data_IF_475610454569
#
_entry.id   IF_475610454569
#
_cell.length_a   1.000
_cell.length_b   1.000
_cell.length_c   1.000
_cell.angle_alpha   90.00
_cell.angle_beta   90.00
_cell.angle_gamma   90.00
#
_symmetry.space_group_name_H-M   'P 1'
#
loop_
_entity.id
_entity.type
_entity.pdbx_description
1 polymer ?
#
# COMPACT_ATOMS: atom_id res chain seq x y z
N UNK A 1 -20.92 57.34 8.16
CA UNK A 1 -20.57 57.25 8.86
C UNK A 1 -18.71 56.66 8.90
N UNK A 2 -18.44 57.20 10.14
CA UNK A 2 -16.78 56.80 10.15
C UNK A 2 -16.62 55.58 10.12
N UNK A 3 -15.25 54.61 10.19
CA UNK A 3 -15.05 53.70 9.89
C UNK A 3 -15.12 52.43 11.12
N UNK A 4 -15.75 51.50 10.66
CA UNK A 4 -17.10 50.81 11.83
C UNK A 4 -17.95 51.00 12.48
N UNK A 5 -18.56 51.94 11.97
CA UNK A 5 -19.85 52.89 12.24
C UNK A 5 -20.94 52.66 11.13
N UNK A 6 -22.15 52.48 12.06
CA UNK A 6 -23.30 52.19 11.10
C UNK A 6 -24.78 53.21 11.53
N UNK A 7 -25.62 53.54 11.43
CA UNK A 7 -27.17 54.42 11.68
C UNK A 7 -26.98 55.41 11.62
N UNK A 8 -28.45 56.12 11.20
CA UNK A 8 -28.39 57.14 10.77
C UNK A 8 -27.76 58.38 11.50
N UNK A 9 -27.12 57.96 12.68
CA UNK A 9 -26.39 58.99 13.45
C UNK A 9 -25.07 58.35 13.46
N UNK A 10 -24.69 57.48 13.34
CA UNK A 10 -23.36 56.65 13.48
C UNK A 10 -23.46 56.19 14.95
N UNK A 11 -24.16 55.90 15.44
CA UNK A 11 -24.39 55.61 16.72
C UNK A 11 -23.62 53.99 17.27
N UNK A 12 -24.21 53.18 15.72
CA UNK A 12 -23.59 51.37 16.81
C UNK A 12 -22.50 51.49 16.29
N UNK A 13 -22.06 50.46 16.60
CA UNK A 13 -20.18 49.38 15.97
C UNK A 13 -20.41 48.25 14.78
N UNK A 14 -19.97 49.10 14.03
CA UNK A 14 -19.99 47.30 13.13
C UNK A 14 -19.22 46.54 13.74
N UNK A 15 -20.05 45.06 13.36
CA UNK A 15 -19.18 43.36 14.14
C UNK A 15 -18.68 43.30 12.94
N UNK A 16 -18.36 43.44 11.57
CA UNK A 16 -18.03 42.54 10.52
C UNK A 16 -16.16 42.15 10.74
N UNK A 17 -15.78 40.93 10.48
CA UNK A 17 -15.11 39.87 11.67
C UNK A 17 -14.27 39.96 9.57
N UNK A 18 -12.74 40.01 9.95
CA UNK A 18 -12.23 39.19 8.26
C UNK A 18 -11.88 40.35 7.27
N UNK A 19 -11.67 41.53 7.48
CA UNK A 19 -11.63 42.70 6.72
C UNK A 19 -12.88 42.98 6.02
N UNK A 20 -14.69 42.69 6.52
CA UNK A 20 -15.31 42.73 5.96
C UNK A 20 -15.74 44.48 5.59
N UNK A 21 -16.67 44.70 4.75
CA UNK A 21 -17.25 46.02 4.63
C UNK A 21 -18.56 46.06 5.16
N UNK A 22 -18.51 47.03 6.08
CA UNK A 22 -19.94 47.28 6.74
C UNK A 22 -20.71 48.24 6.10
N UNK A 23 -22.21 48.02 5.99
CA UNK A 23 -22.94 49.25 5.22
C UNK A 23 -23.31 50.44 6.41
N UNK A 24 -22.72 51.27 5.84
CA UNK A 24 -22.99 52.34 6.99
C UNK A 24 -24.49 52.82 7.25
N UNK A 25 -25.35 52.10 6.94
CA UNK A 25 -26.86 52.60 6.76
C UNK A 25 -27.18 51.72 7.78
N UNK A 26 -27.03 50.14 7.58
CA UNK A 26 -27.79 48.98 8.17
C UNK A 26 -26.96 48.07 9.07
N UNK A 27 -25.73 48.51 8.76
CA UNK A 27 -24.65 47.70 9.84
C UNK A 27 -24.68 46.00 9.02
N UNK A 28 -25.62 45.74 8.03
CA UNK A 28 -24.83 44.68 7.38
C UNK A 28 -23.64 44.66 6.59
N UNK A 29 -22.90 43.12 6.73
CA UNK A 29 -21.90 42.52 6.53
C UNK A 29 -21.85 42.31 5.24
N UNK A 30 -20.69 42.98 4.38
CA UNK A 30 -20.63 42.32 3.20
C UNK A 30 -19.44 41.72 3.23
N UNK A 31 -19.85 40.46 3.49
CA UNK A 31 -17.80 39.12 4.01
C UNK A 31 -17.08 39.54 2.65
N UNK A 32 -15.70 39.25 2.97
CA UNK A 32 -14.39 39.26 2.32
C UNK A 32 -14.51 37.48 1.43
N UNK A 33 -14.07 37.59 0.37
CA UNK A 33 -14.08 35.95 0.10
C UNK A 33 -13.73 34.56 0.94
N UNK A 34 -14.30 33.43 1.19
CA UNK A 34 -14.13 32.46 1.59
C UNK A 34 -14.67 32.96 3.23
N UNK A 35 -15.04 33.96 3.17
CA UNK A 35 -15.96 33.98 4.67
C UNK A 35 -17.81 34.36 4.28
N UNK A 36 -18.28 33.92 5.39
CA UNK A 36 -19.82 33.61 5.84
C UNK A 36 -20.66 33.87 7.00
N UNK A 37 -21.43 33.77 7.34
CA UNK A 37 -22.61 34.66 8.36
C UNK A 37 -22.63 36.06 8.67
N UNK A 38 -23.78 36.34 9.37
CA UNK A 38 -24.02 37.56 9.36
C UNK A 38 -23.04 38.65 10.09
N UNK A 39 -22.02 38.26 10.89
CA UNK A 39 -21.00 39.01 11.11
C UNK A 39 -19.36 38.57 10.20
N UNK A 40 -19.90 37.72 9.33
CA UNK A 40 -18.55 37.22 8.90
C UNK A 40 -17.34 36.32 9.29
N UNK A 41 -17.66 35.84 10.35
CA UNK A 41 -16.97 34.95 11.48
C UNK A 41 -16.81 33.82 11.37
N UNK A 42 -17.63 32.82 9.92
CA UNK A 42 -17.49 31.89 9.76
C UNK A 42 -16.83 31.28 8.60
N UNK A 43 -16.10 30.36 8.19
CA UNK A 43 -15.61 30.02 6.98
C UNK A 43 -16.32 29.44 5.71
N UNK A 44 -16.42 29.54 4.57
CA UNK A 44 -17.36 28.87 3.90
C UNK A 44 -17.56 27.23 4.30
N UNK A 45 -18.60 27.00 4.27
CA UNK A 45 -19.02 25.51 3.87
C UNK A 45 -18.35 24.49 3.95
N UNK A 46 -17.82 22.98 3.90
CA UNK A 46 -17.26 22.65 3.21
C UNK A 46 -17.36 22.10 2.06
N UNK A 47 -16.74 22.41 0.63
CA UNK A 47 -16.96 22.40 -1.00
C UNK A 47 -17.18 23.14 -1.47
N UNK A 48 -16.94 24.32 -0.83
CA UNK A 48 -17.24 26.06 -1.43
C UNK A 48 -16.37 26.80 -1.17
N UNK A 49 -16.37 27.99 -1.73
CA UNK A 49 -14.83 28.86 -1.95
C UNK A 49 -15.56 30.54 -2.47
N UNK A 50 -14.68 31.28 -2.02
CA UNK A 50 -14.69 32.62 -2.64
C UNK A 50 -15.75 33.54 -2.15
N UNK A 51 -16.03 34.45 -2.86
CA UNK A 51 -17.07 35.73 -2.71
C UNK A 51 -18.37 35.36 -2.39
N UNK A 52 -18.59 34.89 -1.15
CA UNK A 52 -20.64 34.69 -1.11
C UNK A 52 -20.78 33.35 -0.74
N UNK A 53 -19.76 32.52 -1.04
CA UNK A 53 -19.13 31.06 -0.67
C UNK A 53 -20.10 30.63 -2.18
N UNK A 54 -20.12 30.80 -3.42
CA UNK A 54 -20.69 29.78 -4.31
C UNK A 54 -19.94 29.10 -4.96
N UNK A 55 -19.01 29.70 -5.15
CA UNK A 55 -18.27 28.54 -5.86
C UNK A 55 -17.53 27.28 -5.33
N UNK A 56 -17.88 26.20 -5.64
CA UNK A 56 -17.64 25.19 -5.74
C UNK A 56 -16.20 24.48 -5.55
N UNK A 57 -15.83 23.51 -4.97
CA UNK A 57 -14.27 22.93 -4.94
C UNK A 57 -14.55 21.69 -5.99
N UNK A 58 -13.02 21.47 -6.25
CA UNK A 58 -12.95 20.53 -7.16
C UNK A 58 -11.94 19.21 -6.46
N UNK A 59 -11.16 19.46 -5.75
CA UNK A 59 -10.77 18.48 -5.16
C UNK A 59 -11.33 17.11 -5.16
N UNK A 60 -10.61 16.01 -5.54
CA UNK A 60 -10.79 15.04 -4.71
C UNK A 60 -10.44 14.11 -4.04
N UNK A 61 -8.62 14.01 -3.92
CA UNK A 61 -8.35 13.60 -2.70
C UNK A 61 -7.74 14.65 -1.62
N UNK A 62 -8.56 15.24 -1.50
CA UNK A 62 -7.33 16.63 -0.80
C UNK A 62 -8.75 17.75 -0.22
N UNK A 63 -8.57 18.68 1.10
CA UNK A 63 -9.01 19.76 1.27
C UNK A 63 -8.99 21.04 0.40
N UNK A 64 -9.62 21.75 0.65
CA UNK A 64 -10.34 22.75 -0.48
C UNK A 64 -10.69 24.34 0.49
N UNK A 65 -9.11 25.02 0.14
CA UNK A 65 -9.18 26.55 0.50
C UNK A 65 -10.44 27.28 0.54
N UNK A 66 -11.09 27.63 1.47
CA UNK A 66 -11.86 28.21 1.37
C UNK A 66 -12.03 29.94 0.57
N UNK A 67 -10.38 30.42 0.63
CA UNK A 67 -10.43 31.70 -0.13
C UNK A 67 -10.70 31.66 -1.42
N UNK A 68 -9.92 30.55 -1.79
CA UNK A 68 -9.01 30.65 -3.43
C UNK A 68 -9.61 29.41 -4.07
N UNK A 69 -10.10 28.19 -3.13
CA UNK A 69 -10.20 27.50 -3.78
C UNK A 69 -9.24 25.80 -3.87
N UNK A 70 -7.78 26.58 -3.70
CA UNK A 70 -6.84 25.60 -4.22
C UNK A 70 -6.65 24.29 -2.92
N UNK A 71 -6.41 23.58 -3.64
CA UNK A 71 -6.35 22.19 -3.25
C UNK A 71 -5.41 21.89 -2.60
N UNK A 72 -5.37 21.14 -1.38
CA UNK A 72 -4.55 21.28 -0.11
C UNK A 72 -4.60 19.63 -0.29
N UNK A 73 -3.73 18.61 -0.63
CA UNK A 73 -3.77 16.79 -1.23
C UNK A 73 -3.59 16.44 -0.09
N UNK A 74 -4.34 15.33 0.84
CA UNK A 74 -3.76 14.13 1.01
C UNK A 74 -2.79 13.57 0.32
N UNK A 75 -2.05 13.04 1.97
CA UNK A 75 -1.37 11.90 1.56
C UNK A 75 -1.22 10.71 0.60
N UNK A 76 -0.26 10.50 -0.82
CA UNK A 76 -0.61 9.76 -1.52
C UNK A 76 -0.84 10.31 -2.88
N UNK A 77 -1.27 11.42 -2.64
CA UNK A 77 -2.12 12.27 -3.99
C UNK A 77 -1.67 13.69 -4.32
N UNK A 78 -1.10 14.15 -5.38
CA UNK A 78 -0.92 14.94 -5.76
C UNK A 78 -1.34 15.93 -7.37
N UNK A 79 -1.01 16.92 -7.55
CA UNK A 79 -1.81 17.72 -8.43
C UNK A 79 -3.00 19.18 -8.19
N UNK A 80 -3.36 19.82 -8.98
CA UNK A 80 -4.17 20.82 -8.28
C UNK A 80 -5.57 20.19 -8.17
N UNK A 81 -5.71 19.39 -8.22
CA UNK A 81 -7.04 18.98 -8.12
C UNK A 81 -6.63 17.79 -7.00
N UNK A 82 -5.92 17.35 -6.77
CA UNK A 82 -5.89 15.83 -6.22
C UNK A 82 -5.83 14.87 -6.79
N UNK A 83 -5.96 14.44 -7.63
CA UNK A 83 -6.73 13.22 -8.83
C UNK A 83 -5.24 12.45 -9.13
N UNK A 84 -3.89 12.91 -9.32
CA UNK A 84 -3.47 11.99 -9.44
C UNK A 84 -2.32 11.32 -7.74
N UNK A 85 -2.17 9.99 -8.26
CA UNK A 85 -1.37 9.31 -7.09
C UNK A 85 -0.14 10.26 -6.95
N UNK A 86 0.22 9.17 -6.05
CA UNK A 86 2.28 9.55 -6.44
C UNK A 86 2.77 8.96 -7.38
N UNK A 87 3.79 9.46 -8.07
CA UNK A 87 4.49 8.55 -8.97
C UNK A 87 5.12 7.03 -8.45
N UNK A 88 5.28 6.03 -9.09
CA UNK A 88 5.97 5.26 -8.86
C UNK A 88 7.44 5.01 -8.29
N UNK A 89 7.93 4.95 -6.94
CA UNK A 89 8.06 5.10 -6.20
C UNK A 89 8.51 5.72 -4.93
N UNK A 90 7.33 6.82 -4.51
CA UNK A 90 7.09 7.73 -3.94
C UNK A 90 5.87 7.82 -3.58
N UNK A 91 5.53 8.35 -1.90
CA UNK A 91 4.35 7.83 -1.29
C UNK A 91 4.65 9.15 0.00
N UNK A 92 3.37 9.46 0.35
CA UNK A 92 2.85 10.51 1.94
C UNK A 92 2.84 11.57 1.12
N UNK A 93 2.81 12.29 2.35
CA UNK A 93 2.62 13.99 2.20
C UNK A 93 3.18 14.53 0.56
N UNK A 94 2.17 14.78 -0.13
CA UNK A 94 3.08 15.77 -1.31
C UNK A 94 4.10 14.90 -1.88
N UNK A 95 4.02 13.61 -2.20
CA UNK A 95 4.94 12.54 -2.55
C UNK A 95 6.38 12.70 -2.60
N UNK A 96 6.47 13.24 -1.36
CA UNK A 96 8.08 13.62 -0.96
C UNK A 96 9.03 12.18 -0.36
N UNK A 97 8.25 11.05 0.30
CA UNK A 97 8.95 10.03 0.76
C UNK A 97 9.39 9.52 -0.58
N UNK A 98 10.41 8.46 -0.46
CA UNK A 98 10.61 7.40 -1.36
C UNK A 98 10.51 5.98 -0.70
N UNK A 99 10.12 5.33 -1.68
CA UNK A 99 9.60 3.69 -1.70
C UNK A 99 10.63 3.35 -1.39
N UNK A 100 10.63 2.19 0.00
CA UNK A 100 12.22 1.31 -0.14
C UNK A 100 12.17 -0.17 -0.38
N UNK A 101 11.03 -0.86 -1.34
CA UNK A 101 10.64 -1.74 -1.67
C UNK A 101 11.79 -2.19 -2.19
N UNK A 102 11.94 -3.85 -1.92
CA UNK A 102 12.98 -4.45 -2.83
C UNK A 102 12.46 -5.36 -3.88
N UNK A 103 13.24 -5.87 -5.21
CA UNK A 103 12.95 -7.32 -5.45
C UNK A 103 11.82 -7.02 -6.37
N UNK A 104 11.09 -5.89 -6.60
CA UNK A 104 9.65 -5.45 -7.42
C UNK A 104 8.83 -5.56 -6.67
N UNK A 105 9.18 -5.05 -5.21
CA UNK A 105 8.24 -4.76 -4.36
C UNK A 105 7.16 -3.59 -4.56
N UNK A 106 5.42 -3.82 -4.70
CA UNK A 106 5.07 -2.57 -4.93
C UNK A 106 4.72 -2.03 -3.99
N UNK A 107 4.93 -0.94 -3.90
CA UNK A 107 4.83 0.66 -2.85
C UNK A 107 3.23 0.98 -2.72
N UNK A 108 2.74 1.12 -1.23
CA UNK A 108 1.93 2.11 -1.56
C UNK A 108 1.89 3.54 -1.72
N UNK A 109 1.26 3.91 -2.18
CA UNK A 109 1.61 5.44 -2.50
C UNK A 109 0.97 6.28 -1.66
N UNK A 110 0.09 5.70 -0.62
CA UNK A 110 -0.26 6.56 0.75
C UNK A 110 0.66 6.50 1.71
N UNK A 111 0.89 5.17 1.84
CA UNK A 111 1.54 4.32 3.54
C UNK A 111 3.28 4.29 3.12
N UNK A 112 3.59 4.44 1.65
CA UNK A 112 4.87 2.83 1.53
C UNK A 112 5.24 1.96 1.91
N UNK A 113 4.29 1.74 2.44
CA UNK A 113 4.35 -0.43 2.85
C UNK A 113 4.59 -0.98 1.41
N UNK A 114 4.90 -2.05 1.99
CA UNK A 114 5.65 -3.01 0.37
C UNK A 114 4.54 -3.98 0.31
N UNK A 115 4.02 -4.41 -0.10
CA UNK A 115 3.53 -5.76 -0.90
C UNK A 115 4.30 -6.46 -1.88
N UNK A 116 5.12 -7.40 -0.94
CA UNK A 116 6.11 -8.28 -1.97
C UNK A 116 5.62 -9.32 -2.86
N UNK A 117 6.65 -9.56 -4.00
CA UNK A 117 5.91 -10.42 -4.89
C UNK A 117 6.27 -11.64 -4.40
N UNK A 118 6.02 -13.10 -5.12
CA UNK A 118 5.99 -14.22 -4.63
C UNK A 118 7.51 -14.38 -4.59
N UNK A 119 7.98 -15.09 -3.60
CA UNK A 119 9.20 -15.72 -3.03
C UNK A 119 10.21 -15.13 -2.05
N UNK A 120 9.66 -13.46 -1.94
CA UNK A 120 9.83 -12.61 -0.54
C UNK A 120 8.92 -11.96 0.28
N UNK A 121 9.19 -11.48 1.30
CA UNK A 121 8.42 -11.31 2.30
C UNK A 121 9.96 -9.84 3.80
N UNK A 122 8.90 -9.43 4.42
CA UNK A 122 9.51 -8.07 5.35
C UNK A 122 9.45 -7.07 5.04
N UNK A 123 9.35 -5.76 5.59
CA UNK A 123 9.01 -4.68 5.32
C UNK A 123 9.55 -4.10 4.07
N UNK A 124 10.31 -4.13 3.37
CA UNK A 124 10.93 -4.12 2.53
C UNK A 124 11.33 -4.89 1.68
N UNK A 125 10.33 -5.92 1.48
CA UNK A 125 10.74 -7.21 0.07
C UNK A 125 11.93 -8.09 0.51
N UNK A 126 12.80 -7.86 1.36
CA UNK A 126 14.85 -8.27 1.37
C UNK A 126 14.91 -9.70 1.83
N UNK A 127 13.57 -10.61 2.40
CA UNK A 127 14.25 -11.37 2.94
C UNK A 127 13.12 -12.71 2.09
N UNK A 128 13.73 -13.48 1.24
CA UNK A 128 13.26 -14.56 0.81
C UNK A 128 12.19 -16.14 1.48
N UNK A 129 11.52 -16.26 1.12
CA UNK A 129 10.18 -17.42 2.02
C UNK A 129 10.91 -18.82 2.36
N UNK A 130 12.30 -18.76 1.16
CA UNK A 130 13.30 -20.34 2.13
C UNK A 130 13.60 -20.16 3.08
N UNK A 131 13.75 -19.26 4.20
CA UNK A 131 13.66 -18.98 5.65
C UNK A 131 12.95 -19.45 6.27
N UNK A 132 11.65 -19.50 5.80
CA UNK A 132 10.18 -19.81 6.69
C UNK A 132 9.15 -21.14 5.99
N UNK A 133 9.88 -22.14 5.68
CA UNK A 133 9.61 -22.96 4.74
C UNK A 133 7.71 -22.53 3.89
N UNK A 134 7.76 -21.27 3.61
CA UNK A 134 6.59 -20.92 2.82
C UNK A 134 6.60 -20.79 1.41
N UNK A 135 5.78 -19.53 0.57
CA UNK A 135 5.33 -19.77 -0.91
C UNK A 135 5.00 -18.60 -1.05
N UNK A 136 4.78 -17.79 -2.19
CA UNK A 136 3.98 -16.65 -2.42
C UNK A 136 4.21 -15.70 -2.07
N UNK A 137 3.10 -14.55 -2.24
CA UNK A 137 3.45 -13.55 -2.03
C UNK A 137 3.01 -13.24 -0.17
N UNK A 138 4.60 -12.24 -0.25
CA UNK A 138 4.59 -11.98 1.16
C UNK A 138 4.94 -13.48 2.01
N UNK A 139 5.23 -14.49 1.53
CA UNK A 139 5.23 -16.07 1.82
C UNK A 139 4.21 -16.67 2.62
N UNK A 140 2.47 -15.73 2.41
CA UNK A 140 1.81 -15.99 3.48
C UNK A 140 1.25 -18.00 3.06
N UNK A 141 1.88 -18.33 1.86
CA UNK A 141 1.18 -19.81 1.76
C UNK A 141 2.20 -20.93 2.28
N UNK A 142 2.10 -22.05 2.74
CA UNK A 142 2.87 -22.60 3.51
C UNK A 142 3.50 -23.84 2.31
N UNK A 143 4.15 -24.40 2.73
CA UNK A 143 4.68 -25.64 1.73
C UNK A 143 4.49 -27.07 2.40
N UNK A 144 3.64 -27.87 1.41
CA UNK A 144 3.05 -29.07 1.76
C UNK A 144 3.34 -30.19 1.32
N UNK A 145 5.13 -30.11 2.01
CA UNK A 145 5.52 -31.22 0.96
C UNK A 145 5.58 -32.56 1.97
N UNK A 146 5.87 -33.53 2.08
CA UNK A 146 6.08 -35.13 2.39
C UNK A 146 7.62 -35.23 2.43
N UNK A 147 7.86 -36.24 3.73
CA UNK A 147 9.49 -36.63 3.39
C UNK A 147 10.70 -36.00 3.46
N UNK A 148 10.38 -35.00 4.37
CA UNK A 148 11.45 -33.89 4.83
C UNK A 148 11.43 -32.72 3.34
N UNK A 149 10.45 -33.12 2.14
CA UNK A 149 10.37 -32.16 0.99
C UNK A 149 11.05 -30.65 1.25
N UNK A 150 11.34 -29.62 0.53
CA UNK A 150 10.80 -28.59 0.49
C UNK A 150 10.37 -28.00 -0.54
N UNK A 151 10.04 -26.49 -0.33
CA UNK A 151 9.27 -26.13 -1.96
C UNK A 151 9.72 -24.70 -2.43
N UNK A 152 9.38 -24.73 -3.90
CA UNK A 152 9.62 -23.34 -4.68
C UNK A 152 9.15 -22.01 -3.72
N UNK A 153 10.22 -21.31 -3.41
CA UNK A 153 9.37 -20.29 -2.83
C UNK A 153 8.45 -19.40 -3.80
N UNK A 154 8.34 -19.44 -5.15
CA UNK A 154 7.46 -18.42 -5.88
C UNK A 154 5.93 -19.52 -5.86
N UNK A 155 6.38 -20.66 -6.35
CA UNK A 155 5.10 -21.57 -6.96
C UNK A 155 4.58 -22.28 -5.67
N UNK A 156 5.49 -22.82 -4.51
CA UNK A 156 4.86 -23.57 -3.84
C UNK A 156 5.06 -25.17 -4.25
N UNK A 157 5.75 -25.23 -5.76
CA UNK A 157 5.99 -26.66 -6.04
C UNK A 157 7.01 -27.66 -5.11
N UNK A 158 7.00 -28.89 -4.84
CA UNK A 158 7.45 -29.48 -4.14
C UNK A 158 8.91 -29.89 -4.29
N UNK A 159 10.18 -30.16 -3.87
CA UNK A 159 11.67 -30.21 -4.42
C UNK A 159 11.70 -31.46 -3.30
N UNK A 160 11.82 -32.88 -3.64
CA UNK A 160 12.05 -33.69 -3.12
C UNK A 160 13.13 -34.32 -2.23
N UNK A 161 13.87 -34.68 -1.41
CA UNK A 161 14.68 -35.65 -1.19
C UNK A 161 15.35 -36.49 -1.96
N UNK A 162 16.31 -36.79 -2.11
CA UNK A 162 16.62 -37.87 -2.81
C UNK A 162 16.28 -39.22 -2.24
N UNK A 163 15.63 -40.31 -2.78
CA UNK A 163 15.04 -41.57 -2.10
C UNK A 163 13.60 -41.28 -2.31
N UNK A 164 12.84 -40.01 -2.08
CA UNK A 164 11.76 -39.60 -2.70
C UNK A 164 11.27 -39.03 -4.44
N UNK A 165 9.67 -39.32 -4.47
CA UNK A 165 9.00 -38.64 -5.59
C UNK A 165 7.82 -38.18 -5.40
N UNK A 166 7.18 -38.18 -6.15
CA UNK A 166 5.44 -36.92 -6.38
C UNK A 166 5.39 -36.39 -6.30
N UNK A 167 3.89 -35.55 -6.81
CA UNK A 167 4.04 -34.01 -6.26
C UNK A 167 4.01 -33.37 -5.40
N UNK A 168 3.86 -34.02 -4.04
CA UNK A 168 4.10 -33.79 -2.46
C UNK A 168 5.79 -34.77 -1.84
N UNK A 169 6.50 -35.30 -2.99
CA UNK A 169 7.38 -36.37 -2.21
C UNK A 169 6.91 -36.96 -1.28
N UNK A 170 5.85 -37.96 -1.79
CA UNK A 170 5.02 -38.51 -0.84
C UNK A 170 5.09 -40.42 -0.95
N UNK A 171 5.79 -40.60 -2.49
CA UNK A 171 6.50 -41.59 -2.39
C UNK A 171 8.46 -41.97 -2.29
N UNK A 172 7.92 -43.17 -1.70
CA UNK A 172 9.46 -43.28 -1.86
C UNK A 172 9.63 -43.86 -3.42
N UNK A 173 11.41 -43.91 -3.61
CA UNK A 173 11.91 -44.57 -4.81
C UNK A 173 11.45 -46.10 -5.01
N UNK A 174 10.68 -46.48 -5.99
CA UNK A 174 10.62 -47.66 -6.03
C UNK A 174 11.85 -49.01 -6.45
N UNK A 175 11.41 -50.05 -5.50
CA UNK A 175 13.23 -51.28 -5.90
C UNK A 175 13.18 -51.00 -7.18
N UNK A 176 14.90 -50.83 -7.47
CA UNK A 176 15.60 -50.48 -7.75
C UNK A 176 15.79 -49.38 -8.72
N UNK A 177 15.82 -48.22 -8.13
CA UNK A 177 15.42 -46.78 -8.09
C UNK A 177 15.82 -46.08 -7.69
N UNK A 178 17.07 -45.17 -7.31
CA UNK A 178 17.07 -44.34 -6.10
C UNK A 178 17.64 -42.66 -7.14
N UNK A 179 17.84 -42.31 -6.22
CA UNK A 179 18.45 -40.38 -6.35
C UNK A 179 17.16 -39.45 -6.48
N UNK A 180 17.38 -38.59 -6.86
CA UNK A 180 15.84 -37.05 -6.83
C UNK A 180 14.94 -37.84 -7.71
N UNK A 181 13.92 -37.75 -7.55
CA UNK A 181 12.90 -37.83 -8.36
C UNK A 181 12.87 -39.53 -8.97
N UNK A 182 13.66 -40.16 -8.11
CA UNK A 182 14.07 -41.71 -8.49
C UNK A 182 14.39 -42.11 -9.90
N UNK A 183 15.49 -41.20 -10.94
CA UNK A 183 15.66 -41.25 -12.23
C UNK A 183 16.81 -42.29 -13.03
N UNK A 184 17.44 -42.45 -11.13
CA UNK A 184 18.85 -43.21 -11.30
C UNK A 184 18.12 -45.11 -11.51
N UNK A 185 19.03 -45.58 -11.92
CA UNK A 185 18.84 -46.94 -11.70
C UNK A 185 19.67 -47.61 -10.82
N UNK A 186 19.71 -48.72 -9.92
CA UNK A 186 20.51 -49.33 -9.69
C UNK A 186 21.68 -50.37 -10.06
N UNK A 187 22.12 -50.94 -9.56
CA UNK A 187 23.47 -51.76 -9.91
C UNK A 187 23.97 -52.99 -8.82
N UNK A 188 22.90 -53.55 -8.45
CA UNK A 188 22.53 -54.39 -7.59
C UNK A 188 23.00 -55.96 -8.02
N UNK A 189 23.97 -57.21 -7.83
CA UNK A 189 24.41 -57.82 -8.18
C UNK A 189 23.24 -58.66 -6.84
N UNK A 190 23.32 -60.42 -7.64
CA UNK A 190 23.28 -61.54 -6.60
C UNK A 190 21.76 -61.22 -6.13
N UNK A 191 20.65 -59.96 -6.58
CA UNK A 191 18.99 -59.80 -5.74
C UNK A 191 19.85 -58.95 -4.61
N UNK A 192 20.71 -58.00 -4.48
CA UNK A 192 21.34 -56.96 -3.25
C UNK A 192 19.93 -56.07 -3.31
N UNK A 193 19.66 -55.77 -2.06
CA UNK A 193 18.71 -54.45 -1.93
C UNK A 193 19.43 -52.93 -1.96
N UNK A 194 18.60 -52.36 -3.00
CA UNK A 194 19.63 -50.48 -3.36
C UNK A 194 18.83 -49.89 -1.93
N UNK A 195 19.88 -49.08 -1.92
CA UNK A 195 19.19 -47.54 -0.85
C UNK A 195 18.64 -47.08 -2.02
N UNK A 196 17.47 -46.31 -1.28
CA UNK A 196 16.83 -45.10 -2.45
C UNK A 196 17.32 -43.84 -2.49
N UNK A 197 18.29 -43.49 -2.05
CA UNK A 197 19.20 -42.50 -1.65
C UNK A 197 19.96 -42.44 -2.32
N UNK A 198 20.81 -42.75 -1.97
CA UNK A 198 22.67 -42.57 -2.46
C UNK A 198 22.81 -44.17 -3.73
N UNK A 199 21.78 -45.28 -3.88
CA UNK A 199 22.09 -46.02 -4.76
C UNK A 199 22.93 -47.50 -4.17
N UNK A 200 23.75 -47.48 -2.66
CA UNK A 200 23.95 -48.33 -2.30
C UNK A 200 23.41 -49.50 -2.28
N UNK A 201 24.21 -50.88 -2.67
CA UNK A 201 23.80 -52.10 -2.56
C UNK A 201 24.18 -53.16 -1.10
N UNK A 202 22.95 -53.57 -0.74
CA UNK A 202 23.30 -53.61 0.32
C UNK A 202 23.04 -55.51 0.42
N UNK A 203 24.00 -56.59 0.53
CA UNK A 203 23.48 -57.63 0.64
C UNK A 203 22.15 -58.18 1.12
N UNK A 204 21.38 -59.32 0.83
CA UNK A 204 20.18 -59.78 1.74
C UNK A 204 21.13 -60.91 2.37
N UNK A 205 20.98 -61.53 3.82
CA UNK A 205 21.53 -62.24 4.74
C UNK A 205 20.84 -63.64 4.03
#
# INVERSE_FOLDING_TARGET
CPKNKWGNSCENDCKCEHNSKCDAVTGVCTCAPGWQGPNCDSPCSTGFYGYHCIQNCRCEHGDCDHITGACICHAGYRGPLCKEKCSPGTHGDQCTSQCLCQNDGQCDHVSGSCQCPPGWMGEFCTNSCTLVEKWGNNCTQHCNCYNGGTCDPINGTCICKYGYKGERCEEECPPGTYGLNCEKKCKCFNGGVCDPEDGHCVCKD
#
